data_IF_115597611256
#
_entry.id   IF_115597611256
#
_cell.length_a   1.000
_cell.length_b   1.000
_cell.length_c   1.000
_cell.angle_alpha   90.00
_cell.angle_beta   90.00
_cell.angle_gamma   90.00
#
_symmetry.space_group_name_H-M   'P 1'
#
loop_
_entity.id
_entity.type
_entity.pdbx_description
1 polymer ?
#
# COMPACT_ATOMS: atom_id res chain seq x y z
N UNK A 1 3.23 17.63 -16.53
CA UNK A 1 2.76 18.72 -16.86
C UNK A 1 2.30 18.53 -18.65
N UNK A 2 1.15 18.32 -18.90
CA UNK A 2 0.67 18.51 -20.54
C UNK A 2 0.20 19.85 -20.75
N UNK A 3 0.77 21.27 -20.94
CA UNK A 3 -0.34 22.14 -21.93
C UNK A 3 -0.84 21.94 -23.31
N UNK A 4 -1.98 22.03 -23.31
CA UNK A 4 -2.82 22.12 -24.85
C UNK A 4 -3.20 23.46 -25.22
N UNK A 5 -2.30 24.13 -26.49
CA UNK A 5 -2.95 24.98 -26.80
C UNK A 5 -3.95 25.30 -27.61
N UNK A 6 -5.30 26.02 -27.24
CA UNK A 6 -6.45 26.05 -28.04
C UNK A 6 -6.97 26.95 -27.76
N UNK A 7 -6.69 27.42 -29.61
CA UNK A 7 -6.90 28.59 -30.47
C UNK A 7 -7.23 29.94 -30.19
N UNK A 8 -7.09 30.62 -30.95
CA UNK A 8 -7.57 32.18 -30.80
C UNK A 8 -9.09 32.47 -31.43
N UNK A 9 -9.96 32.65 -30.68
CA UNK A 9 -11.52 33.29 -31.28
C UNK A 9 -11.82 34.74 -31.43
N UNK A 10 -11.11 35.65 -31.74
CA UNK A 10 -11.21 37.10 -31.90
C UNK A 10 -11.26 37.56 -31.23
N UNK A 11 -12.15 37.08 -29.87
CA UNK A 11 -12.40 38.15 -28.65
C UNK A 11 -11.68 37.90 -27.37
N UNK A 12 -10.79 36.80 -27.66
CA UNK A 12 -10.63 36.04 -26.89
C UNK A 12 -9.74 34.57 -26.41
N UNK A 13 -8.22 34.80 -26.19
CA UNK A 13 -7.05 34.11 -26.73
C UNK A 13 -7.35 32.97 -25.20
N UNK A 14 -7.69 31.86 -25.62
CA UNK A 14 -8.06 30.58 -24.53
C UNK A 14 -6.69 29.97 -23.95
N UNK A 15 -6.52 30.85 -23.01
CA UNK A 15 -5.06 30.78 -22.00
C UNK A 15 -4.76 29.16 -21.94
N UNK A 16 -3.91 29.17 -21.16
CA UNK A 16 -2.76 27.95 -20.99
C UNK A 16 -4.50 27.35 -19.18
N UNK A 17 -4.38 25.86 -20.07
CA UNK A 17 -5.61 24.83 -19.02
C UNK A 17 -4.03 24.29 -18.23
N UNK A 18 -4.34 24.00 -16.97
CA UNK A 18 -3.29 23.42 -15.98
C UNK A 18 -4.19 22.57 -15.22
N UNK A 19 -3.79 21.20 -15.23
CA UNK A 19 -4.28 19.99 -14.79
C UNK A 19 -3.66 19.61 -13.48
N UNK A 20 -3.80 19.63 -12.22
CA UNK A 20 -2.67 18.66 -11.10
C UNK A 20 -3.83 18.07 -9.86
N UNK A 21 -3.48 16.70 -10.10
CA UNK A 21 -4.21 16.23 -9.03
C UNK A 21 -3.18 15.18 -7.83
N UNK A 22 -3.74 15.30 -6.64
CA UNK A 22 -2.75 14.95 -5.74
C UNK A 22 -2.99 13.72 -5.42
N UNK A 23 -1.89 13.24 -4.88
CA UNK A 23 -2.08 11.92 -4.35
C UNK A 23 -3.36 11.70 -3.66
N UNK A 24 -4.40 12.62 -2.78
CA UNK A 24 -4.93 12.50 -2.34
C UNK A 24 -6.60 12.26 -3.04
N UNK A 25 -6.32 12.41 -4.64
CA UNK A 25 -7.70 12.76 -5.46
C UNK A 25 -8.34 13.76 -5.47
N UNK A 26 -7.67 14.61 -4.89
CA UNK A 26 -7.76 16.49 -5.33
C UNK A 26 -7.64 16.58 -6.50
N UNK A 27 -8.78 16.91 -7.31
CA UNK A 27 -8.26 17.54 -8.15
C UNK A 27 -8.15 19.12 -8.54
N UNK A 28 -7.24 19.76 -8.93
CA UNK A 28 -6.88 21.07 -9.30
C UNK A 28 -6.95 21.60 -10.50
N UNK A 29 -7.62 22.35 -11.44
CA UNK A 29 -7.83 22.61 -12.69
C UNK A 29 -7.56 24.44 -12.84
N UNK A 30 -6.79 24.80 -13.46
CA UNK A 30 -7.01 26.35 -13.77
C UNK A 30 -6.83 26.12 -15.22
N UNK A 31 -7.57 27.38 -15.25
CA UNK A 31 -7.94 27.78 -17.06
C UNK A 31 -7.69 29.45 -17.08
N UNK A 32 -6.78 29.75 -17.57
CA UNK A 32 -5.75 30.94 -17.83
C UNK A 32 -6.57 31.75 -18.79
N UNK A 33 -7.16 32.89 -19.58
CA UNK A 33 -8.23 33.39 -20.15
C UNK A 33 -7.53 34.80 -20.88
N UNK A 34 -6.94 35.08 -22.15
CA UNK A 34 -6.91 36.52 -22.11
C UNK A 34 -7.72 37.11 -22.86
N UNK A 35 -8.18 38.29 -22.53
CA UNK A 35 -9.46 38.66 -22.99
C UNK A 35 -9.02 40.08 -23.27
N UNK A 36 -9.64 40.57 -24.32
CA UNK A 36 -9.40 42.72 -25.06
C UNK A 36 -9.81 43.19 -23.36
N UNK A 37 -9.07 44.24 -22.58
CA UNK A 37 -9.17 45.03 -22.18
C UNK A 37 -10.69 46.46 -22.42
N UNK A 38 -10.47 46.36 -23.64
CA UNK A 38 -12.14 46.75 -23.95
C UNK A 38 -13.46 45.89 -23.86
N UNK A 39 -13.19 44.61 -23.50
CA UNK A 39 -14.60 43.65 -23.05
C UNK A 39 -14.75 43.62 -21.85
N UNK A 40 -16.12 44.03 -21.59
CA UNK A 40 -16.99 43.27 -20.84
C UNK A 40 -16.20 41.57 -20.25
N UNK A 41 -16.08 41.37 -18.95
CA UNK A 41 -15.34 39.95 -18.57
C UNK A 41 -16.75 39.73 -17.69
N UNK A 42 -17.52 38.58 -18.30
CA UNK A 42 -18.72 37.85 -17.18
C UNK A 42 -18.05 36.89 -16.34
N UNK A 43 -17.52 37.19 -15.00
CA UNK A 43 -16.72 36.26 -14.11
C UNK A 43 -17.60 34.85 -13.61
N UNK A 44 -17.36 34.03 -13.52
CA UNK A 44 -17.74 32.72 -13.37
C UNK A 44 -18.43 32.82 -11.88
N UNK A 45 -19.45 32.51 -11.49
CA UNK A 45 -20.02 32.43 -10.10
C UNK A 45 -19.29 31.29 -9.18
N UNK A 46 -18.79 31.80 -7.88
CA UNK A 46 -17.25 31.03 -7.02
C UNK A 46 -18.81 29.84 -6.60
N UNK A 47 -18.57 28.81 -6.43
CA UNK A 47 -19.54 27.58 -6.17
C UNK A 47 -20.31 27.03 -7.03
N UNK A 48 -20.36 27.32 -7.98
CA UNK A 48 -20.99 26.71 -9.38
C UNK A 48 -20.33 25.35 -9.90
N UNK A 49 -20.98 24.75 -10.24
CA UNK A 49 -20.43 23.48 -10.69
C UNK A 49 -20.14 22.99 -12.26
N UNK A 50 -19.41 22.38 -12.59
CA UNK A 50 -18.78 22.26 -13.95
C UNK A 50 -18.44 20.88 -14.38
N UNK A 51 -18.31 20.48 -14.98
CA UNK A 51 -17.82 18.87 -15.63
C UNK A 51 -16.60 18.84 -16.56
N UNK A 52 -15.86 18.47 -16.09
CA UNK A 52 -14.29 18.76 -16.85
C UNK A 52 -13.56 17.18 -17.37
N UNK A 53 -13.79 16.95 -18.62
CA UNK A 53 -12.60 15.25 -18.38
C UNK A 53 -13.64 14.18 -17.38
N UNK A 54 -14.90 14.30 -17.45
CA UNK A 54 -15.94 13.16 -16.54
C UNK A 54 -15.91 13.97 -14.69
N UNK A 55 -14.89 14.57 -14.40
CA UNK A 55 -15.11 14.87 -12.88
C UNK A 55 -15.62 16.04 -13.02
N UNK A 56 -16.85 16.39 -11.95
CA UNK A 56 -17.43 17.11 -11.60
C UNK A 56 -16.71 17.94 -10.56
N UNK A 57 -16.19 19.49 -11.05
CA UNK A 57 -15.28 20.12 -10.45
C UNK A 57 -16.30 21.55 -9.82
N UNK A 58 -15.99 21.99 -8.55
CA UNK A 58 -16.64 23.51 -8.21
C UNK A 58 -15.24 24.82 -8.37
N UNK A 59 -16.23 25.77 -8.72
CA UNK A 59 -15.39 27.17 -8.89
C UNK A 59 -15.08 27.26 -7.81
N UNK A 60 -13.89 27.65 -7.40
CA UNK A 60 -13.17 28.24 -5.55
C UNK A 60 -12.42 29.56 -5.98
N UNK A 61 -11.87 30.36 -6.84
CA UNK A 61 -11.31 30.94 -7.06
C UNK A 61 -11.37 31.72 -8.62
N UNK A 62 -12.03 33.61 -8.47
CA UNK A 62 -11.87 33.58 -9.61
C UNK A 62 -10.64 35.02 -9.95
N UNK A 63 -9.89 35.14 -10.59
CA UNK A 63 -9.32 36.80 -10.03
C UNK A 63 -9.52 37.06 -11.84
N UNK A 64 -9.07 38.09 -11.73
CA UNK A 64 -9.26 39.37 -12.92
C UNK A 64 -7.76 39.93 -12.33
N UNK A 65 -6.77 40.14 -13.80
CA UNK A 65 -5.94 41.07 -13.55
C UNK A 65 -5.38 41.87 -14.87
N UNK A 66 -5.52 42.64 -15.15
CA UNK A 66 -4.29 43.94 -16.14
C UNK A 66 -3.32 42.87 -16.43
N UNK A 67 -3.18 42.25 -17.63
CA UNK A 67 -1.79 41.59 -17.76
C UNK A 67 -1.37 42.60 -18.56
N UNK A 68 -1.69 43.53 -19.57
CA UNK A 68 -0.64 44.76 -20.22
C UNK A 68 -2.13 45.70 -20.93
N UNK A 69 -2.19 46.82 -20.86
CA UNK A 69 -2.85 47.67 -21.65
C UNK A 69 -3.89 47.63 -22.64
N UNK A 70 -3.86 46.50 -23.03
CA UNK A 70 -4.16 45.49 -24.32
C UNK A 70 -5.06 44.70 -23.44
N UNK A 71 -4.97 43.85 -22.61
CA UNK A 71 -5.29 42.47 -22.10
C UNK A 71 -5.31 42.22 -20.57
N UNK A 72 -6.52 42.01 -20.09
CA UNK A 72 -6.71 40.90 -19.26
C UNK A 72 -6.80 40.06 -18.96
N UNK A 73 -6.04 39.75 -18.07
CA UNK A 73 -6.60 37.93 -17.57
C UNK A 73 -7.20 37.78 -16.71
N UNK A 74 -8.07 36.36 -17.11
CA UNK A 74 -8.99 35.97 -16.57
C UNK A 74 -8.40 34.72 -16.09
N UNK A 75 -8.34 34.06 -14.44
CA UNK A 75 -7.77 32.66 -13.92
C UNK A 75 -9.09 32.53 -13.00
N UNK A 76 -9.53 31.38 -13.94
CA UNK A 76 -10.15 30.31 -12.70
C UNK A 76 -9.90 28.95 -11.98
N UNK A 77 -9.99 28.61 -11.32
CA UNK A 77 -9.72 27.57 -10.41
C UNK A 77 -10.48 26.72 -9.84
N UNK A 78 -10.43 25.76 -10.40
CA UNK A 78 -11.66 24.40 -10.31
C UNK A 78 -10.99 23.84 -9.60
N UNK A 79 -12.15 23.07 -8.16
CA UNK A 79 -11.14 21.86 -7.41
C UNK A 79 -12.53 21.23 -7.49
N UNK A 80 -11.90 20.03 -7.51
CA UNK A 80 -12.60 18.94 -6.97
C UNK A 80 -12.27 17.41 -6.60
N UNK A 81 -13.02 15.99 -7.24
CA UNK A 81 -12.30 15.02 -6.78
C UNK A 81 -12.35 14.11 -8.00
N UNK A 82 -10.91 13.80 -8.07
CA UNK A 82 -11.08 12.70 -9.11
C UNK A 82 -12.04 11.41 -9.11
N UNK A 83 -12.72 11.05 -10.55
CA UNK A 83 -13.42 10.26 -10.63
C UNK A 83 -12.40 8.49 -10.57
N UNK A 84 -11.08 9.11 -10.36
CA UNK A 84 -10.02 7.53 -10.56
C UNK A 84 -10.06 8.11 -8.93
N UNK A 85 -10.09 7.35 -8.46
CA UNK A 85 -9.41 7.27 -7.06
C UNK A 85 -8.26 6.58 -7.18
N UNK A 86 -6.78 7.13 -7.20
CA UNK A 86 -5.62 6.62 -7.47
C UNK A 86 -5.46 5.92 -6.37
N UNK A 87 -5.09 4.44 -6.34
CA UNK A 87 -4.68 4.08 -4.86
C UNK A 87 -3.41 4.05 -5.95
N UNK A 88 -2.60 3.63 -4.98
CA UNK A 88 -1.09 3.71 -4.67
C UNK A 88 -0.20 2.94 -4.44
N UNK A 89 0.56 2.18 -5.15
CA UNK A 89 0.81 0.87 -4.40
C UNK A 89 2.22 1.20 -4.37
N UNK A 90 3.35 0.72 -3.33
CA UNK A 90 4.05 0.40 -3.37
C UNK A 90 4.88 -0.89 -2.99
N UNK A 91 5.57 -1.70 -3.93
CA UNK A 91 6.42 -3.01 -3.13
C UNK A 91 7.67 -2.56 -2.98
N UNK A 92 8.67 -3.18 -2.17
CA UNK A 92 9.39 -3.57 -1.39
C UNK A 92 10.08 -4.48 -0.87
N UNK A 93 11.24 -5.09 -2.11
CA UNK A 93 11.58 -6.61 -1.22
C UNK A 93 12.55 -6.38 -0.24
N UNK A 94 12.31 -6.79 1.26
CA UNK A 94 13.01 -6.74 1.98
C UNK A 94 13.02 -8.10 2.92
N UNK A 95 14.61 -8.07 3.84
CA UNK A 95 15.19 -9.06 4.64
C UNK A 95 14.66 -8.89 5.70
N UNK A 96 14.16 -9.80 6.13
CA UNK A 96 13.50 -10.04 7.62
C UNK A 96 13.77 -11.80 8.08
N UNK A 97 13.68 -11.38 9.38
CA UNK A 97 14.02 -12.79 10.39
C UNK A 97 12.79 -13.52 10.35
N UNK A 98 12.55 -14.85 10.11
CA UNK A 98 11.51 -15.79 10.57
C UNK A 98 11.91 -16.85 12.00
N UNK A 99 11.10 -17.43 12.74
CA UNK A 99 11.48 -18.30 13.30
C UNK A 99 11.66 -19.69 12.69
N UNK A 100 13.04 -20.27 13.39
CA UNK A 100 13.74 -21.66 12.36
C UNK A 100 12.83 -22.62 12.06
N UNK A 101 11.64 -23.00 12.98
CA UNK A 101 10.70 -23.83 13.19
C UNK A 101 9.52 -23.52 12.03
N UNK A 102 9.53 -22.04 11.21
CA UNK A 102 8.62 -22.38 10.25
C UNK A 102 9.33 -22.24 8.72
N UNK A 103 10.63 -22.66 8.93
CA UNK A 103 11.13 -23.03 7.79
C UNK A 103 10.68 -24.28 7.02
N UNK A 104 10.69 -24.54 5.34
CA UNK A 104 10.11 -25.14 4.65
C UNK A 104 10.57 -26.82 5.22
N UNK A 105 12.31 -26.70 5.27
CA UNK A 105 12.72 -27.70 5.06
C UNK A 105 12.68 -28.27 7.21
N UNK A 106 12.20 -27.66 7.65
CA UNK A 106 12.33 -27.87 9.59
C UNK A 106 12.31 -28.81 9.56
N UNK A 107 10.89 -30.00 9.92
CA UNK A 107 10.85 -31.02 9.81
C UNK A 107 10.94 -32.31 9.04
N UNK A 108 10.94 -32.03 8.11
CA UNK A 108 10.30 -32.82 6.42
C UNK A 108 11.67 -31.98 5.47
N UNK A 109 12.35 -32.62 4.83
CA UNK A 109 12.90 -32.10 3.33
C UNK A 109 12.14 -31.93 2.33
N UNK A 110 11.77 -30.64 1.91
CA UNK A 110 11.65 -30.44 0.57
C UNK A 110 12.22 -30.24 -0.61
N UNK A 111 13.48 -30.04 -0.71
CA UNK A 111 14.88 -30.16 -1.40
C UNK A 111 15.46 -31.30 -1.99
N UNK A 112 14.73 -32.22 -1.18
CA UNK A 112 15.94 -33.58 -1.65
C UNK A 112 16.98 -33.73 -0.58
N UNK A 113 17.53 -32.90 0.38
CA UNK A 113 18.30 -32.86 1.32
C UNK A 113 17.96 -33.66 2.97
N UNK A 114 18.43 -33.90 3.89
CA UNK A 114 17.91 -34.11 5.10
C UNK A 114 17.11 -32.60 5.89
N UNK A 115 16.32 -33.05 6.56
CA UNK A 115 15.32 -31.98 7.03
C UNK A 115 16.49 -30.95 8.18
N UNK A 116 16.48 -30.13 8.73
CA UNK A 116 16.82 -29.14 9.44
C UNK A 116 17.51 -29.92 10.65
N UNK A 117 16.30 -30.32 11.28
CA UNK A 117 16.00 -31.68 12.64
C UNK A 117 16.85 -32.83 12.33
N UNK A 118 16.96 -33.56 10.96
CA UNK A 118 17.93 -34.19 10.96
C UNK A 118 19.33 -33.60 10.68
N UNK A 119 19.58 -32.65 10.44
CA UNK A 119 20.84 -32.12 10.28
C UNK A 119 21.58 -31.80 11.45
N UNK A 120 20.60 -31.44 12.54
CA UNK A 120 20.43 -30.83 13.97
C UNK A 120 21.51 -32.28 14.40
N UNK A 121 20.87 -33.52 14.03
CA UNK A 121 21.44 -34.26 15.07
C UNK A 121 19.83 -35.28 15.56
N UNK A 122 18.49 -34.84 15.00
CA UNK A 122 17.64 -36.02 15.24
C UNK A 122 16.72 -34.97 16.11
N UNK A 123 15.18 -34.76 16.66
CA UNK A 123 14.28 -34.85 17.33
C UNK A 123 14.35 -35.16 18.89
N UNK A 124 14.21 -34.58 19.89
CA UNK A 124 14.20 -34.82 21.24
C UNK A 124 13.21 -34.60 21.85
N UNK A 125 12.20 -35.29 22.77
CA UNK A 125 11.63 -34.42 23.81
C UNK A 125 12.00 -34.22 25.02
N UNK A 126 11.42 -32.71 25.48
CA UNK A 126 12.34 -32.04 26.64
C UNK A 126 12.44 -32.88 27.73
N UNK A 127 13.02 -32.88 28.51
CA UNK A 127 13.83 -33.46 30.03
C UNK A 127 13.85 -35.05 29.70
N UNK A 128 13.84 -35.32 28.44
CA UNK A 128 14.56 -36.85 28.41
C UNK A 128 15.99 -36.53 27.84
N UNK A 129 17.03 -37.98 28.42
CA UNK A 129 18.73 -37.76 28.63
C UNK A 129 18.68 -37.94 27.46
N UNK A 130 19.81 -36.92 26.91
CA UNK A 130 20.00 -36.57 25.11
C UNK A 130 21.01 -37.37 24.51
N UNK A 131 20.64 -38.93 24.12
CA UNK A 131 21.54 -40.01 23.88
C UNK A 131 21.20 -40.21 22.09
N UNK A 132 21.44 -38.81 21.53
CA UNK A 132 21.21 -38.86 20.21
C UNK A 132 20.43 -37.55 19.21
N UNK A 133 19.93 -36.63 20.37
CA UNK A 133 18.93 -35.69 19.28
C UNK A 133 19.41 -34.42 19.91
N UNK A 134 18.72 -33.18 19.23
CA UNK A 134 19.62 -31.98 19.12
C UNK A 134 18.48 -30.84 18.65
N UNK A 135 17.37 -31.40 18.00
CA UNK A 135 16.02 -30.30 18.32
C UNK A 135 15.42 -30.73 19.24
N UNK A 136 15.04 -29.84 20.33
CA UNK A 136 14.36 -29.94 21.64
C UNK A 136 12.73 -29.77 21.33
N UNK A 137 11.64 -30.48 21.38
CA UNK A 137 10.31 -30.48 21.27
C UNK A 137 9.85 -30.43 22.51
N UNK A 138 9.00 -29.68 23.19
CA UNK A 138 7.92 -29.35 24.36
C UNK A 138 7.59 -30.69 24.41
N UNK A 139 6.49 -31.06 25.20
CA UNK A 139 5.60 -32.05 25.77
C UNK A 139 4.48 -32.03 24.98
N UNK A 140 3.86 -30.80 24.45
CA UNK A 140 2.92 -30.27 23.22
C UNK A 140 3.47 -30.45 21.52
N UNK A 141 4.71 -31.09 21.94
CA UNK A 141 5.36 -30.81 20.39
C UNK A 141 5.52 -30.04 19.81
N UNK A 142 5.64 -28.77 20.49
CA UNK A 142 6.22 -27.48 20.03
C UNK A 142 7.94 -27.15 20.03
N UNK A 143 8.33 -27.08 19.03
CA UNK A 143 9.71 -27.10 18.80
C UNK A 143 9.82 -25.63 19.96
N UNK A 144 11.49 -26.04 20.83
CA UNK A 144 11.77 -24.85 21.88
C UNK A 144 13.10 -24.84 21.50
N UNK A 145 14.14 -25.53 21.50
CA UNK A 145 15.08 -25.40 20.55
C UNK A 145 16.45 -25.70 20.67
N UNK A 146 17.28 -25.71 19.93
CA UNK A 146 18.82 -26.56 19.68
C UNK A 146 19.90 -26.39 20.69
N UNK A 147 19.84 -27.85 21.27
CA UNK A 147 20.59 -28.14 22.61
C UNK A 147 21.81 -27.60 22.07
N UNK A 148 23.17 -28.43 23.28
CA UNK A 148 24.60 -28.11 22.94
C UNK A 148 25.25 -28.60 22.24
N UNK A 149 24.30 -30.07 21.80
CA UNK A 149 24.86 -31.38 21.20
C UNK A 149 24.45 -30.83 19.66
N UNK A 150 23.74 -29.82 19.54
CA UNK A 150 23.16 -29.14 17.31
C UNK A 150 24.56 -29.64 16.76
N UNK A 151 24.36 -30.21 16.04
CA UNK A 151 25.58 -30.14 14.90
C UNK A 151 25.52 -28.92 13.77
N UNK A 152 26.38 -28.74 13.08
CA UNK A 152 26.00 -27.77 11.74
C UNK A 152 25.55 -26.32 12.76
N UNK A 153 26.18 -25.94 13.60
CA UNK A 153 26.26 -24.83 14.55
C UNK A 153 25.03 -24.25 14.28
N UNK A 154 23.74 -25.10 14.69
CA UNK A 154 22.45 -24.99 14.89
C UNK A 154 22.39 -24.21 17.15
N UNK A 155 23.42 -24.72 17.37
CA UNK A 155 23.21 -24.33 19.18
C UNK A 155 23.05 -22.54 18.88
N UNK A 156 21.80 -22.41 19.63
CA UNK A 156 21.21 -20.64 19.83
C UNK A 156 20.30 -20.41 18.48
N UNK A 157 20.47 -21.25 17.26
CA UNK A 157 19.51 -20.52 16.33
C UNK A 157 18.35 -20.56 16.40
N UNK A 158 17.49 -19.27 16.95
CA UNK A 158 16.17 -19.15 16.80
C UNK A 158 15.62 -18.48 15.48
N UNK A 159 16.16 -18.16 14.46
CA UNK A 159 15.42 -17.50 13.59
C UNK A 159 16.39 -17.88 12.25
N UNK A 160 15.72 -17.62 10.67
CA UNK A 160 16.67 -17.56 9.96
C UNK A 160 16.35 -16.46 8.86
N UNK A 161 17.18 -15.82 8.03
CA UNK A 161 16.78 -15.16 7.19
C UNK A 161 15.55 -15.65 5.99
N UNK A 162 14.48 -14.43 5.97
CA UNK A 162 13.68 -14.87 4.65
C UNK A 162 13.66 -13.41 4.20
N UNK A 163 13.57 -13.95 2.79
CA UNK A 163 13.05 -12.38 1.90
C UNK A 163 11.56 -12.54 1.70
N UNK A 164 11.11 -11.25 2.75
CA UNK A 164 9.74 -10.87 2.62
C UNK A 164 9.93 -9.99 1.85
N UNK A 165 8.64 -10.05 0.97
CA UNK A 165 8.05 -8.80 0.16
C UNK A 165 7.23 -8.33 0.80
N UNK A 166 6.98 -6.79 1.62
CA UNK A 166 6.11 -5.56 1.96
C UNK A 166 5.68 -5.15 0.81
N UNK A 167 4.14 -5.14 0.77
CA UNK A 167 3.26 -4.53 0.21
C UNK A 167 2.51 -3.37 0.89
N UNK A 168 2.98 -1.81 0.46
CA UNK A 168 2.25 -1.30 1.00
C UNK A 168 0.90 -0.23 -0.09
N UNK A 169 -0.40 0.26 0.37
CA UNK A 169 -1.51 0.50 -0.05
C UNK A 169 -1.63 1.37 0.38
N UNK A 170 -1.92 2.13 -0.57
CA UNK A 170 -2.75 4.13 0.20
C UNK A 170 -3.84 4.48 -0.65
N UNK A 171 -4.65 5.31 -0.32
CA UNK A 171 -5.88 6.08 -0.77
C UNK A 171 -6.76 6.36 0.12
N UNK A 172 -7.87 7.07 -0.38
CA UNK A 172 -8.66 8.39 -0.08
C UNK A 172 -10.42 7.51 0.04
N UNK A 173 -11.16 7.26 0.92
CA UNK A 173 -12.02 6.52 1.23
C UNK A 173 -13.07 7.32 2.20
N UNK A 174 -14.10 7.10 1.94
CA UNK A 174 -15.18 7.95 2.90
C UNK A 174 -15.67 6.78 3.91
N UNK A 175 -15.49 6.18 4.18
CA UNK A 175 -15.64 5.01 5.12
C UNK A 175 -14.75 4.76 5.90
N UNK A 176 -14.93 4.78 7.39
CA UNK A 176 -13.73 4.64 8.64
C UNK A 176 -12.62 3.42 8.64
N UNK A 177 -11.55 2.93 8.20
CA UNK A 177 -11.27 2.15 7.92
C UNK A 177 -11.43 1.41 9.36
N UNK A 178 -11.22 0.01 9.32
CA UNK A 178 -11.72 -1.21 10.00
C UNK A 178 -10.61 -1.72 10.49
N UNK A 179 -10.10 -1.36 11.82
CA UNK A 179 -8.49 -1.74 12.31
C UNK A 179 -8.93 -3.22 12.45
N UNK A 180 -9.91 -3.89 13.05
CA UNK A 180 -9.66 -5.14 13.52
C UNK A 180 -9.10 -6.22 12.88
N UNK A 181 -8.92 -5.93 11.45
CA UNK A 181 -8.53 -6.63 10.67
C UNK A 181 -6.65 -6.76 10.55
N UNK A 182 -6.05 -5.93 11.57
CA UNK A 182 -4.73 -5.62 11.76
C UNK A 182 -4.71 -7.01 12.43
N UNK A 183 -3.56 -7.33 12.07
CA UNK A 183 -2.68 -8.62 12.23
C UNK A 183 -3.00 -10.20 11.68
N UNK A 184 -4.04 -9.95 10.73
CA UNK A 184 -4.81 -11.08 10.24
C UNK A 184 -4.33 -11.69 8.79
N UNK A 185 -4.33 -12.65 8.32
CA UNK A 185 -4.21 -13.51 7.11
C UNK A 185 -5.08 -13.00 5.77
N UNK A 186 -4.60 -12.53 4.99
CA UNK A 186 -5.41 -11.14 4.17
C UNK A 186 -5.23 -12.33 2.39
N UNK A 187 -6.45 -12.66 2.10
CA UNK A 187 -6.42 -13.30 1.21
C UNK A 187 -5.88 -12.24 -0.19
N UNK A 188 -5.09 -12.55 -1.18
CA UNK A 188 -4.90 -12.02 -2.21
C UNK A 188 -5.90 -11.04 -3.15
N UNK A 189 -6.06 -10.04 -3.28
CA UNK A 189 -6.67 -9.33 -4.34
C UNK A 189 -6.42 -8.34 -5.41
N UNK A 190 -7.39 -8.26 -6.10
CA UNK A 190 -6.66 -7.02 -7.06
C UNK A 190 -5.94 -5.70 -6.62
N UNK A 191 -4.96 -6.23 -7.77
CA UNK A 191 -3.42 -4.91 -6.88
C UNK A 191 -2.36 -5.34 -6.35
N UNK A 192 -3.26 -6.32 -5.60
CA UNK A 192 -1.82 -7.50 -4.62
C UNK A 192 -0.57 -7.87 -5.66
N UNK A 193 0.61 -8.23 -5.35
CA UNK A 193 1.57 -8.51 -5.74
C UNK A 193 1.53 -10.28 -5.96
N UNK A 194 1.53 -10.24 -7.14
CA UNK A 194 1.42 -11.89 -7.30
C UNK A 194 2.57 -12.61 -6.21
N UNK A 195 2.65 -13.46 -5.41
CA UNK A 195 3.28 -14.33 -4.39
C UNK A 195 3.41 -16.02 -4.49
N UNK A 196 3.99 -16.45 -4.73
CA UNK A 196 4.35 -17.99 -4.95
C UNK A 196 3.76 -18.28 -3.91
N UNK A 197 2.52 -19.61 -3.96
CA UNK A 197 2.14 -20.22 -3.71
C UNK A 197 3.23 -21.47 -2.43
N UNK A 198 2.73 -21.74 -1.34
CA UNK A 198 1.67 -21.23 -0.66
C UNK A 198 1.61 -19.91 0.55
N UNK A 199 2.49 -19.10 -0.18
CA UNK A 199 2.49 -17.90 0.72
C UNK A 199 0.75 -17.20 0.91
N UNK A 200 1.05 -16.64 2.18
CA UNK A 200 -0.03 -15.74 2.54
C UNK A 200 0.54 -14.06 2.75
N UNK A 201 -0.52 -13.04 2.65
CA UNK A 201 0.12 -12.06 3.13
C UNK A 201 -0.58 -11.76 4.67
N UNK A 202 0.14 -11.18 5.32
CA UNK A 202 -0.46 -10.36 6.41
C UNK A 202 -0.36 -8.76 6.81
N UNK A 203 -1.58 -8.35 7.33
CA UNK A 203 -1.49 -6.76 7.52
C UNK A 203 -0.95 -6.43 8.54
N UNK A 204 0.06 -5.88 8.41
CA UNK A 204 0.96 -5.38 9.88
C UNK A 204 0.11 -3.91 10.41
N UNK A 205 -0.06 -3.50 9.83
CA UNK A 205 -0.47 -2.37 9.54
C UNK A 205 -1.36 -1.03 8.60
N UNK A 206 -2.30 -0.11 9.86
CA UNK A 206 -3.46 0.26 9.12
C UNK A 206 -3.30 1.79 9.87
N UNK A 207 -2.69 2.53 9.23
CA UNK A 207 -2.75 4.21 9.36
C UNK A 207 -3.54 4.99 8.46
N UNK A 208 -4.70 5.85 9.06
CA UNK A 208 -5.48 6.65 8.31
C UNK A 208 -5.48 7.85 9.30
N UNK A 209 -6.04 9.10 8.57
CA UNK A 209 -5.86 10.34 8.55
C UNK A 209 -7.36 11.13 8.20
N UNK A 210 -8.01 11.36 8.83
CA UNK A 210 -9.70 12.42 8.78
C UNK A 210 -9.20 13.75 8.04
N UNK A 211 -9.76 13.53 7.03
CA UNK A 211 -9.92 15.10 6.12
C UNK A 211 -11.12 15.11 5.75
N UNK A 212 -11.69 16.37 6.74
CA UNK A 212 -13.39 16.47 6.98
C UNK A 212 -14.18 15.36 6.17
N UNK A 213 -14.81 14.97 5.48
CA UNK A 213 -15.58 13.83 5.35
C UNK A 213 -15.12 12.48 4.75
N UNK A 214 -13.55 12.47 4.34
CA UNK A 214 -12.80 11.48 3.82
C UNK A 214 -11.90 11.49 5.07
N UNK A 215 -10.98 10.00 4.82
CA UNK A 215 -10.42 9.29 5.24
C UNK A 215 -9.01 9.01 4.30
N UNK A 216 -8.16 9.48 4.24
CA UNK A 216 -6.42 9.43 3.80
C UNK A 216 -6.30 7.61 4.53
N UNK A 217 -5.88 6.68 4.21
CA UNK A 217 -5.77 5.55 4.23
C UNK A 217 -4.36 5.13 3.75
N UNK A 218 -3.25 4.11 4.64
CA UNK A 218 -2.44 3.84 4.23
C UNK A 218 -2.18 2.23 5.54
N UNK A 219 -2.16 0.95 4.27
CA UNK A 219 -2.54 -0.02 4.78
C UNK A 219 -0.88 -0.85 4.61
N UNK A 220 -0.08 -1.53 5.45
CA UNK A 220 0.77 -1.91 5.20
C UNK A 220 0.88 -3.91 5.18
N UNK A 221 1.20 -4.66 4.49
CA UNK A 221 1.39 -5.78 4.31
C UNK A 221 2.45 -6.98 4.70
N UNK A 222 2.68 -7.72 4.73
CA UNK A 222 4.25 -8.75 5.05
C UNK A 222 3.45 -9.87 4.33
N UNK A 223 4.16 -10.39 2.99
CA UNK A 223 3.99 -11.80 2.49
C UNK A 223 4.77 -12.84 3.32
N UNK A 224 4.39 -13.96 4.21
CA UNK A 224 5.07 -15.01 4.54
C UNK A 224 6.00 -15.26 3.57
N UNK A 225 6.34 -16.28 4.69
CA UNK A 225 7.67 -17.77 3.85
C UNK A 225 6.99 -18.83 3.00
N UNK A 226 7.37 -19.19 2.23
CA UNK A 226 7.11 -20.54 1.83
C UNK A 226 5.98 -21.73 2.36
N UNK A 227 5.84 -21.89 3.74
CA UNK A 227 4.80 -22.35 4.72
C UNK A 227 3.74 -21.26 4.87
N UNK A 228 3.63 -20.32 4.37
CA UNK A 228 2.17 -19.28 5.34
C UNK A 228 2.50 -18.59 6.35
N UNK A 229 1.56 -17.92 6.75
CA UNK A 229 1.04 -17.61 8.25
C UNK A 229 0.85 -18.35 8.87
N UNK A 230 0.97 -17.99 10.29
CA UNK A 230 0.05 -19.77 11.34
C UNK A 230 -1.08 -19.00 11.55
N UNK A 231 -2.10 -19.93 10.89
CA UNK A 231 -3.81 -19.73 11.27
C UNK A 231 -4.29 -20.00 12.48
N UNK A 232 -3.50 -20.32 13.28
CA UNK A 232 -3.62 -20.67 14.78
C UNK A 232 -3.25 -19.22 15.70
N UNK A 233 -2.21 -18.67 15.28
CA UNK A 233 -2.18 -16.98 15.85
C UNK A 233 -3.00 -16.12 14.94
N UNK A 234 -2.56 -15.79 13.93
CA UNK A 234 -3.35 -14.94 12.76
C UNK A 234 -4.38 -14.90 12.53
N UNK A 235 -5.62 -16.17 12.66
CA UNK A 235 -6.82 -16.27 12.33
C UNK A 235 -6.89 -17.32 11.13
N UNK A 236 -8.13 -17.61 10.36
CA UNK A 236 -8.30 -17.87 8.91
C UNK A 236 -8.14 -16.98 8.24
N UNK A 237 -7.56 -16.91 6.69
CA UNK A 237 -7.85 -16.11 5.73
C UNK A 237 -9.11 -14.97 5.49
N UNK A 238 -8.95 -13.98 5.74
CA UNK A 238 -9.92 -13.09 5.16
C UNK A 238 -10.18 -11.50 4.26
N UNK A 239 -11.11 -11.32 3.80
CA UNK A 239 -10.92 -10.18 2.46
C UNK A 239 -10.10 -8.96 3.62
N UNK A 240 -9.19 -8.43 2.48
CA UNK A 240 -8.70 -7.42 2.76
C UNK A 240 -9.75 -6.16 3.07
N UNK A 241 -9.28 -4.97 3.96
CA UNK A 241 -10.03 -4.31 4.21
C UNK A 241 -10.07 -3.07 3.07
N UNK A 242 -11.48 -2.58 2.57
CA UNK A 242 -11.80 -2.43 1.77
C UNK A 242 -11.04 -0.40 0.98
N UNK A 243 -10.94 -0.21 0.27
CA UNK A 243 -10.23 0.69 -0.10
C UNK A 243 -12.15 1.44 -0.25
#
# INVERSE_FOLDING_TARGET
>A
MSATYIGYSGSSLNGEISYKENKDGLVEYTVRNLIRADQNVTTPVIGASITIDGQTLKITDVSVEIANPDFKEVVTTYLGKSSTTSIQYDVTNATGEEPIATNLNFLVSNDGAASIVDFAGGAITAGTTCNGGAAVFDADGAFSHFNKGAKRNLFGVTSYLNPAVTFRRSFTTNTKPDLSKVGKIINSEAGFPSIQSPRTWLLTAIAYQKKGNTYDVTQDYRASDTKGWNTFIYGTPTSAPSP
#
